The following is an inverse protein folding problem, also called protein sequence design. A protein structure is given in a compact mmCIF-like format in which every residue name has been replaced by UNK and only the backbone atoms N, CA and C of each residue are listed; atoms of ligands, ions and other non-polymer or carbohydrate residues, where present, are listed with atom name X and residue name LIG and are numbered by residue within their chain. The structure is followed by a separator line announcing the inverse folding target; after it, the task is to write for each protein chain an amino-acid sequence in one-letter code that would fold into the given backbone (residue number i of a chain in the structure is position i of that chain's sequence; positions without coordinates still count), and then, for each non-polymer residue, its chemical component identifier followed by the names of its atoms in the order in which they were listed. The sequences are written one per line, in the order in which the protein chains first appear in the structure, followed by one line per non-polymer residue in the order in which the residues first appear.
data_IF_797210753307
#
_entry.id   IF_797210753307
#
_cell.length_a   1.000
_cell.length_b   1.000
_cell.length_c   1.000
_cell.angle_alpha   90.00
_cell.angle_beta   90.00
_cell.angle_gamma   90.00
#
_symmetry.space_group_name_H-M   'P 1'
#
loop_
_entity.id
_entity.type
_entity.pdbx_description
1 polymer ?
#
# COMPACT_ATOMS: atom_id res chain seq x y z
N UNK A 1 20.00 10.23 21.60
CA UNK A 1 19.23 9.95 20.57
C UNK A 1 18.21 8.33 21.18
N UNK A 2 17.01 8.47 21.81
CA UNK A 2 16.20 7.41 22.12
C UNK A 2 16.24 6.00 20.77
N UNK A 3 17.16 4.83 21.51
CA UNK A 3 17.04 3.79 20.49
C UNK A 3 15.81 2.96 20.93
N UNK A 4 14.90 3.63 19.76
CA UNK A 4 13.26 3.17 20.22
C UNK A 4 12.81 1.71 19.55
N UNK A 5 14.03 0.85 19.06
CA UNK A 5 14.22 -0.60 18.73
C UNK A 5 15.12 -1.66 19.96
N UNK A 6 15.29 -0.94 20.53
CA UNK A 6 15.63 -1.76 21.93
C UNK A 6 14.61 -2.68 23.35
N UNK A 7 14.55 -3.79 23.12
CA UNK A 7 13.56 -4.96 23.18
C UNK A 7 13.11 -4.69 24.94
N UNK A 8 14.27 -4.29 25.29
CA UNK A 8 14.45 -3.69 27.10
C UNK A 8 13.40 -2.56 27.27
N UNK A 9 13.91 -1.56 26.46
CA UNK A 9 13.10 -0.15 26.44
C UNK A 9 12.08 -0.45 25.88
N UNK A 10 11.47 -1.13 25.31
CA UNK A 10 10.01 -1.25 23.84
C UNK A 10 9.56 -1.62 25.56
N UNK A 11 9.85 -3.12 25.98
CA UNK A 11 9.35 -3.64 27.04
C UNK A 11 8.61 -2.24 28.45
N UNK A 12 9.57 -1.61 28.72
CA UNK A 12 9.48 -0.67 29.73
C UNK A 12 8.60 0.44 29.68
N UNK A 13 8.57 0.64 28.36
CA UNK A 13 7.64 1.55 27.70
C UNK A 13 6.31 1.54 28.02
N UNK A 14 6.17 0.42 27.42
CA UNK A 14 4.74 -0.54 27.02
C UNK A 14 4.39 -0.97 28.54
N UNK A 15 4.65 -1.35 29.25
CA UNK A 15 4.68 -2.23 30.59
C UNK A 15 4.41 -1.10 31.54
N UNK A 16 5.30 0.41 31.41
CA UNK A 16 4.77 1.71 32.13
C UNK A 16 3.08 2.27 32.06
N UNK A 17 2.99 2.07 30.36
CA UNK A 17 1.54 2.63 30.05
C UNK A 17 0.46 1.80 29.92
N UNK A 18 0.93 0.58 30.83
CA UNK A 18 -0.23 -0.43 30.38
C UNK A 18 -0.74 -1.42 29.67
N UNK A 19 0.58 -1.21 28.67
CA UNK A 19 0.05 -1.94 26.98
C UNK A 19 -0.20 -3.06 27.32
N UNK A 20 -0.92 -3.40 26.31
CA UNK A 20 -0.84 -4.96 25.57
C UNK A 20 -1.02 -5.07 24.23
N UNK A 21 -0.31 -6.17 23.78
CA UNK A 21 -0.67 -6.37 22.25
C UNK A 21 -1.74 -6.78 21.66
N UNK A 22 -2.19 -6.20 20.33
CA UNK A 22 -3.68 -6.36 20.35
C UNK A 22 -3.27 -7.43 18.76
N UNK A 23 -4.17 -8.69 18.94
CA UNK A 23 -3.90 -9.72 17.96
C UNK A 23 -4.41 -8.95 16.84
N UNK A 24 -5.97 -8.67 17.10
CA UNK A 24 -6.89 -8.06 16.08
C UNK A 24 -6.63 -6.79 15.25
N UNK A 25 -5.43 -6.21 15.70
CA UNK A 25 -4.84 -4.72 14.89
C UNK A 25 -3.56 -5.36 14.58
N UNK A 26 -3.13 -6.85 14.53
CA UNK A 26 -2.09 -7.27 13.67
C UNK A 26 -0.50 -6.61 14.06
N UNK A 27 -0.36 -5.97 15.17
CA UNK A 27 0.50 -5.30 15.78
C UNK A 27 2.45 -5.93 16.27
N UNK A 28 2.64 -5.63 15.56
CA UNK A 28 4.55 -6.12 15.36
C UNK A 28 5.32 -5.09 15.26
N UNK A 29 6.03 -4.86 16.28
CA UNK A 29 6.88 -3.94 16.84
C UNK A 29 8.23 -4.18 15.81
N UNK A 30 8.95 -3.34 15.22
CA UNK A 30 10.45 -3.54 14.74
C UNK A 30 11.24 -3.36 16.03
N UNK A 31 12.14 -4.16 16.13
CA UNK A 31 13.18 -4.47 17.00
C UNK A 31 14.72 -4.55 16.56
N UNK A 32 14.82 -4.57 15.01
CA UNK A 32 15.70 -4.37 14.15
C UNK A 32 16.31 -3.02 13.96
N UNK A 33 17.54 -2.22 14.27
CA UNK A 33 17.52 -1.32 14.53
C UNK A 33 18.09 -0.75 12.82
N UNK A 34 18.43 -1.36 12.01
CA UNK A 34 18.30 -1.29 10.38
C UNK A 34 17.76 -1.04 9.39
N UNK A 35 16.27 -1.66 10.15
CA UNK A 35 15.06 -1.44 9.04
C UNK A 35 14.53 0.20 9.09
N UNK A 36 13.75 0.56 9.65
CA UNK A 36 13.74 2.02 9.91
C UNK A 36 14.54 2.98 9.21
N UNK A 37 15.73 3.13 9.67
CA UNK A 37 16.30 4.28 9.14
C UNK A 37 16.83 3.95 7.46
N UNK A 38 16.55 2.48 7.07
CA UNK A 38 16.40 2.33 5.62
C UNK A 38 15.09 2.96 5.32
N UNK A 39 14.10 2.60 5.44
CA UNK A 39 12.64 2.53 5.29
C UNK A 39 12.79 4.27 4.82
N UNK A 40 13.00 5.04 5.99
CA UNK A 40 12.89 6.71 5.99
C UNK A 40 13.62 7.07 4.88
N UNK A 41 15.03 6.49 4.34
CA UNK A 41 16.27 6.85 3.83
C UNK A 41 15.27 6.75 1.67
N UNK A 42 15.25 5.40 2.00
CA UNK A 42 14.36 5.01 0.71
C UNK A 42 13.10 5.60 0.77
N UNK A 43 12.39 6.09 1.70
CA UNK A 43 11.08 6.74 1.56
C UNK A 43 10.88 8.08 0.33
N UNK A 44 12.43 8.54 0.56
CA UNK A 44 12.41 10.55 -0.30
C UNK A 44 12.06 11.35 0.74
N UNK A 45 12.11 10.67 2.34
CA UNK A 45 12.01 11.89 2.89
C UNK A 45 13.29 12.82 3.06
N UNK A 46 13.59 14.08 3.19
CA UNK A 46 13.84 15.25 3.28
C UNK A 46 13.66 16.52 3.25
N UNK A 47 14.51 17.41 3.03
CA UNK A 47 14.22 18.80 2.77
C UNK A 47 13.47 18.91 2.11
N UNK A 48 12.28 19.47 2.04
CA UNK A 48 10.79 20.29 1.36
C UNK A 48 10.30 19.20 1.40
N UNK A 49 10.04 17.93 2.09
CA UNK A 49 9.11 17.18 1.94
C UNK A 49 8.83 16.34 3.35
N UNK A 50 7.04 16.43 2.96
CA UNK A 50 6.43 16.45 3.94
C UNK A 50 5.80 14.67 4.18
N UNK A 51 5.64 13.69 4.70
CA UNK A 51 5.95 12.25 5.14
C UNK A 51 4.11 12.09 6.12
N UNK A 52 3.11 11.41 5.38
CA UNK A 52 2.26 10.79 5.97
C UNK A 52 3.01 9.44 6.52
N UNK A 53 2.60 9.21 7.74
CA UNK A 53 3.10 7.17 8.22
C UNK A 53 1.59 7.00 8.89
N UNK A 54 1.21 6.24 8.17
CA UNK A 54 0.23 5.05 8.90
C UNK A 54 0.69 3.90 9.77
N UNK A 55 0.36 3.99 11.17
CA UNK A 55 0.56 3.33 12.32
C UNK A 55 1.89 3.09 12.67
N UNK A 56 1.88 4.37 13.02
CA UNK A 56 3.50 4.65 13.74
C UNK A 56 3.68 3.82 15.18
N UNK A 57 2.64 2.87 15.63
CA UNK A 57 3.11 2.57 16.48
C UNK A 57 3.61 2.89 17.92
N UNK A 58 5.15 2.51 18.63
CA UNK A 58 5.68 3.11 19.40
C UNK A 58 6.59 4.26 18.89
N UNK A 59 6.90 4.40 17.75
CA UNK A 59 7.24 5.67 17.13
C UNK A 59 8.64 5.22 16.58
N UNK A 60 8.89 4.25 16.58
CA UNK A 60 10.30 3.61 15.83
C UNK A 60 10.40 4.26 14.29
N UNK A 61 9.54 3.74 13.36
CA UNK A 61 10.19 4.58 12.15
C UNK A 61 9.72 6.35 11.94
N UNK A 62 9.00 6.98 12.90
CA UNK A 62 8.49 7.42 12.84
C UNK A 62 9.80 9.24 13.37
N UNK A 63 10.24 7.92 14.37
CA UNK A 63 11.70 9.11 14.86
C UNK A 63 12.90 9.32 13.98
N UNK A 64 12.91 7.90 12.84
CA UNK A 64 13.57 8.27 11.94
C UNK A 64 13.18 8.98 10.26
N UNK A 65 11.70 9.25 10.36
CA UNK A 65 11.21 10.38 9.69
C UNK A 65 11.37 11.59 9.92
N UNK A 66 11.09 11.70 11.52
CA UNK A 66 11.12 13.17 11.66
C UNK A 66 12.56 13.40 11.59
N UNK A 67 13.50 13.08 11.90
CA UNK A 67 14.64 13.14 11.37
C UNK A 67 15.25 13.97 10.13
N UNK A 68 14.45 13.20 9.02
CA UNK A 68 14.96 13.72 7.52
C UNK A 68 13.91 14.73 7.00
N UNK A 69 12.86 14.41 7.38
CA UNK A 69 11.54 15.26 6.63
C UNK A 69 11.00 16.86 7.42
N UNK A 70 10.69 17.78 6.40
CA UNK A 70 10.18 18.91 7.52
C UNK A 70 9.08 18.75 7.73
N UNK A 71 8.17 17.94 7.51
CA UNK A 71 7.07 17.49 8.75
C UNK A 71 6.13 16.13 8.55
N UNK A 72 6.25 15.88 9.72
CA UNK A 72 5.68 14.21 9.71
C UNK A 72 4.18 14.29 10.09
N UNK A 73 2.84 13.44 9.66
CA UNK A 73 1.47 13.34 9.87
C UNK A 73 1.92 11.83 10.22
N UNK A 74 1.75 11.39 11.37
CA UNK A 74 1.22 10.55 12.32
C UNK A 74 -0.16 9.42 11.99
N UNK A 75 -0.58 8.61 11.50
CA UNK A 75 -1.65 8.51 11.48
C UNK A 75 -2.16 7.12 12.65
N UNK A 76 -2.54 6.83 13.64
CA UNK A 76 -2.73 6.00 14.24
C UNK A 76 -4.14 5.88 15.19
N UNK A 77 -4.76 4.53 14.69
CA UNK A 77 -5.50 4.09 15.36
C UNK A 77 -5.96 3.54 16.31
N UNK A 78 -5.29 3.24 17.73
CA UNK A 78 -5.16 2.76 18.43
C UNK A 78 -4.88 3.42 19.74
N UNK A 79 -5.90 4.67 20.17
CA UNK A 79 -5.95 5.01 20.94
C UNK A 79 -4.93 5.38 22.26
N UNK A 80 -4.29 3.98 22.25
CA UNK A 80 -3.84 3.34 23.73
C UNK A 80 -2.45 3.66 23.61
N UNK A 81 -1.76 3.96 22.10
CA UNK A 81 -0.44 4.16 21.80
C UNK A 81 -0.12 5.68 21.79
N UNK A 82 -1.33 6.96 22.41
CA UNK A 82 -0.96 8.49 22.08
C UNK A 82 -0.23 8.40 23.07
N UNK A 83 -0.61 8.19 24.35
CA UNK A 83 0.75 8.71 25.66
C UNK A 83 2.19 8.13 25.18
N UNK A 84 1.89 6.22 24.68
CA UNK A 84 3.64 6.07 24.39
C UNK A 84 4.03 7.15 23.08
N UNK A 85 3.46 7.66 22.41
CA UNK A 85 4.23 8.40 21.56
C UNK A 85 3.89 10.11 21.81
N UNK A 86 3.51 9.91 22.64
CA UNK A 86 3.66 11.99 23.40
C UNK A 86 5.43 11.59 24.20
N UNK A 87 5.35 10.42 24.82
CA UNK A 87 6.40 10.17 25.72
C UNK A 87 7.58 9.76 24.97
N UNK A 88 7.40 9.21 24.21
CA UNK A 88 8.79 8.64 22.54
C UNK A 88 9.34 10.05 21.40
N UNK A 89 8.43 10.36 21.23
CA UNK A 89 8.47 11.11 19.99
C UNK A 89 7.87 13.18 20.56
N UNK A 90 8.04 13.44 21.95
CA UNK A 90 7.33 14.54 22.04
C UNK A 90 7.96 15.95 21.84
N UNK A 91 9.49 15.04 21.52
CA UNK A 91 10.54 16.46 21.71
C UNK A 91 10.80 16.75 19.89
N UNK A 92 9.79 16.28 19.04
CA UNK A 92 9.64 16.62 17.64
C UNK A 92 8.54 17.59 17.64
N UNK A 93 9.23 18.89 17.00
CA UNK A 93 8.69 19.89 16.67
C UNK A 93 7.26 19.57 15.58
N UNK A 94 8.11 18.74 14.39
CA UNK A 94 8.06 18.46 13.32
C UNK A 94 7.24 17.05 13.13
N UNK A 95 6.24 17.09 14.19
CA UNK A 95 5.73 15.75 14.15
C UNK A 95 4.00 16.06 14.57
N UNK A 96 3.08 16.04 14.12
CA UNK A 96 1.64 15.78 14.53
C UNK A 96 1.21 14.49 14.15
N UNK A 97 0.81 13.95 15.13
CA UNK A 97 -0.07 12.19 15.48
C UNK A 97 -1.38 13.04 15.33
N UNK A 98 -2.18 12.15 14.74
CA UNK A 98 -3.77 12.14 14.41
C UNK A 98 -4.47 10.48 14.65
N UNK A 99 -5.15 10.86 15.21
CA UNK A 99 -5.96 10.21 15.94
C UNK A 99 -7.23 9.01 15.30
N UNK A 100 -7.53 8.73 13.69
CA UNK A 100 -7.89 8.48 13.23
C UNK A 100 -7.57 7.03 12.63
N UNK A 101 -8.99 6.46 11.77
CA UNK A 101 -8.73 5.27 10.90
C UNK A 101 -7.96 5.71 9.39
N UNK A 102 -7.11 5.51 8.76
CA UNK A 102 -6.38 5.96 7.79
C UNK A 102 -7.67 5.64 6.65
N UNK A 103 -8.32 4.34 6.47
CA UNK A 103 -9.29 4.14 5.27
C UNK A 103 -10.38 4.91 5.57
N UNK A 104 -10.69 6.21 6.78
CA UNK A 104 -12.01 6.71 6.65
C UNK A 104 -11.37 7.98 6.82
N UNK A 105 -10.46 8.48 6.69
CA UNK A 105 -9.67 10.00 6.50
C UNK A 105 -9.50 10.54 5.48
N UNK A 106 -10.19 11.54 5.30
CA UNK A 106 -10.08 12.37 4.36
C UNK A 106 -8.90 13.05 4.19
N UNK A 107 -7.68 12.17 3.21
CA UNK A 107 -6.31 12.35 3.37
C UNK A 107 -5.87 13.92 2.24
N UNK A 108 -6.97 14.16 1.69
CA UNK A 108 -6.81 15.11 0.33
C UNK A 108 -6.84 16.79 1.38
N UNK A 109 -7.58 17.05 1.97
CA UNK A 109 -7.64 17.47 2.76
C UNK A 109 -6.73 17.67 4.53
N UNK A 110 -5.91 16.80 4.72
CA UNK A 110 -4.92 16.65 5.06
C UNK A 110 -3.75 16.92 4.48
N UNK A 111 -3.91 16.57 3.59
CA UNK A 111 -2.53 17.08 2.81
C UNK A 111 -2.41 18.58 2.43
N UNK A 112 -3.69 18.90 2.12
CA UNK A 112 -3.90 20.86 1.70
C UNK A 112 -3.46 21.84 3.08
N UNK A 113 -4.14 21.06 3.99
CA UNK A 113 -3.94 21.36 6.01
C UNK A 113 -2.47 21.38 6.42
N UNK A 114 -1.64 20.36 5.97
CA UNK A 114 -0.79 19.84 6.83
C UNK A 114 0.26 20.18 5.80
N UNK A 115 0.33 19.89 4.41
CA UNK A 115 1.52 20.23 3.56
C UNK A 115 1.91 20.91 2.74
N UNK A 116 1.01 22.07 2.68
CA UNK A 116 1.13 23.25 1.36
C UNK A 116 2.18 23.32 1.26
N UNK A 117 2.76 23.32 -0.09
CA UNK A 117 3.86 23.26 -0.96
C UNK A 117 5.23 22.66 -0.71
N UNK A 118 4.66 21.62 -0.05
CA UNK A 118 5.66 20.46 0.12
C UNK A 118 5.55 19.37 -0.77
N UNK A 119 6.54 18.58 -1.19
CA UNK A 119 6.07 17.40 -1.56
C UNK A 119 5.80 15.99 -0.82
N UNK A 120 5.03 15.23 -1.20
CA UNK A 120 4.09 14.07 0.21
C UNK A 120 4.56 13.09 0.22
N UNK A 121 5.24 12.31 0.40
CA UNK A 121 5.68 10.87 0.56
C UNK A 121 4.91 9.96 1.06
N UNK A 122 4.21 8.74 0.90
CA UNK A 122 3.66 8.08 2.18
C UNK A 122 5.15 7.02 2.87
N UNK A 123 5.28 6.41 4.02
CA UNK A 123 6.33 5.75 4.27
C UNK A 123 5.28 4.79 5.65
N UNK A 124 5.33 3.68 5.49
CA UNK A 124 4.37 2.54 6.56
C UNK A 124 5.09 1.61 6.73
N UNK A 125 4.61 1.27 8.10
CA UNK A 125 5.28 -0.64 8.61
C UNK A 125 3.54 -1.24 8.55
N UNK A 126 3.02 -1.43 7.18
CA UNK A 126 1.65 -1.65 7.45
C UNK A 126 1.09 -2.91 8.04
N UNK A 127 -0.24 -3.23 8.91
CA UNK A 127 -0.22 -4.57 9.53
C UNK A 127 -1.12 -5.25 8.41
N UNK A 128 -0.46 -6.41 8.45
CA UNK A 128 -1.03 -7.41 6.92
C UNK A 128 -2.42 -7.78 6.19
N UNK A 129 -3.22 -7.27 7.14
CA UNK A 129 -4.90 -7.71 7.54
C UNK A 129 -5.16 -6.11 6.16
N UNK A 130 -4.44 -4.98 6.10
CA UNK A 130 -5.04 -4.03 5.79
C UNK A 130 -3.97 -3.94 4.54
N UNK A 131 -2.84 -4.38 4.24
CA UNK A 131 -2.62 -3.83 3.19
C UNK A 131 -3.03 -3.84 2.09
N UNK A 132 -3.66 -4.32 1.06
CA UNK A 132 -4.16 -3.85 -0.02
C UNK A 132 -5.26 -2.99 -0.09
N UNK A 133 -6.09 -2.98 1.14
CA UNK A 133 -6.91 -1.89 1.17
C UNK A 133 -6.23 -0.39 1.29
N UNK A 134 -5.42 -0.21 2.58
CA UNK A 134 -4.61 0.75 2.59
C UNK A 134 -3.86 1.40 1.35
N UNK A 135 -3.04 0.62 0.05
CA UNK A 135 -2.70 0.66 -0.76
C UNK A 135 -3.15 1.31 -1.97
N UNK A 136 -4.24 0.43 -2.06
CA UNK A 136 -4.94 1.13 -2.90
C UNK A 136 -6.09 2.25 -2.44
N UNK A 137 -6.34 2.38 -1.46
CA UNK A 137 -7.09 3.67 -1.27
C UNK A 137 -5.72 4.95 -1.34
N UNK A 138 -5.04 4.90 -1.13
CA UNK A 138 -3.81 5.65 -1.63
C UNK A 138 -3.35 6.21 -2.83
N UNK A 139 -3.85 5.21 -3.48
CA UNK A 139 -3.43 5.15 -4.92
C UNK A 139 -5.10 5.53 -6.08
N UNK A 140 -6.02 5.00 -5.79
CA UNK A 140 -7.60 5.18 -6.30
C UNK A 140 -8.05 6.59 -6.15
N UNK A 141 -7.55 7.19 -4.94
CA UNK A 141 -8.08 8.53 -4.08
C UNK A 141 -7.20 9.74 -5.32
N UNK A 142 -6.26 9.34 -6.15
CA UNK A 142 -5.33 10.32 -6.85
C UNK A 142 -4.52 11.23 -6.10
N UNK A 143 -4.41 10.76 -4.41
CA UNK A 143 -3.83 11.67 -3.99
C UNK A 143 -2.66 12.34 -4.67
N UNK A 144 -2.20 13.75 -4.39
CA UNK A 144 -0.94 14.44 -4.55
C UNK A 144 0.46 14.33 -4.04
N UNK A 145 0.72 12.87 -3.63
CA UNK A 145 1.62 11.97 -3.24
C UNK A 145 2.49 11.48 -4.39
N UNK A 146 3.82 11.57 -4.38
CA UNK A 146 5.26 11.03 -5.27
C UNK A 146 5.42 9.91 -5.26
N UNK A 147 5.71 9.32 -3.75
CA UNK A 147 6.17 7.27 -3.67
C UNK A 147 5.07 7.11 -2.34
N UNK A 148 4.81 5.82 -2.25
CA UNK A 148 4.68 5.38 -1.07
C UNK A 148 5.72 3.75 -0.74
N UNK A 149 6.17 4.37 0.04
CA UNK A 149 7.22 2.90 0.49
C UNK A 149 6.27 2.23 1.97
N UNK A 150 6.49 1.06 1.59
CA UNK A 150 5.61 0.00 2.71
C UNK A 150 6.61 -0.72 2.97
N UNK A 151 6.67 -1.26 4.18
CA UNK A 151 6.81 -3.02 4.50
C UNK A 151 5.32 -3.96 4.79
N UNK A 152 5.60 -5.12 4.27
CA UNK A 152 4.16 -5.42 3.58
C UNK A 152 4.83 -7.54 3.86
N UNK A 153 3.92 -8.32 3.69
CA UNK A 153 4.11 -9.63 3.59
C UNK A 153 5.21 -9.94 2.22
N UNK A 154 6.08 -10.88 2.68
CA UNK A 154 7.14 -10.67 1.67
C UNK A 154 6.34 -11.47 0.18
N UNK A 155 5.27 -12.19 0.41
CA UNK A 155 4.29 -13.21 -0.32
C UNK A 155 3.22 -12.00 -0.96
N UNK A 156 2.99 -10.96 -0.70
CA UNK A 156 2.39 -9.75 -1.01
C UNK A 156 3.30 -8.95 -1.94
N UNK A 157 3.98 -8.58 -0.68
CA UNK A 157 5.41 -7.90 -1.79
C UNK A 157 5.88 -8.30 -3.72
N UNK A 158 6.03 -9.59 -3.29
CA UNK A 158 6.45 -10.33 -4.79
C UNK A 158 5.08 -10.05 -5.46
N UNK A 159 3.85 -10.10 -4.90
CA UNK A 159 2.75 -10.29 -6.06
C UNK A 159 2.43 -8.41 -6.29
N UNK A 160 2.68 -7.76 -5.38
CA UNK A 160 2.21 -6.35 -5.98
C UNK A 160 3.94 -5.53 -7.13
N UNK A 161 4.85 -6.61 -6.70
CA UNK A 161 6.02 -6.05 -7.80
C UNK A 161 6.03 -6.72 -8.62
N UNK A 162 5.28 -8.29 -8.92
CA UNK A 162 5.39 -8.87 -10.03
C UNK A 162 5.19 -7.85 -11.22
N UNK A 163 5.55 -8.83 -12.24
CA UNK A 163 5.77 -8.14 -14.12
C UNK A 163 4.32 -8.56 -14.16
N UNK A 164 2.95 -7.37 -14.54
CA UNK A 164 1.68 -7.55 -15.59
C UNK A 164 2.29 -8.48 -17.20
N UNK A 165 1.43 -9.71 -16.81
CA UNK A 165 1.29 -10.82 -17.98
C UNK A 165 1.87 -11.74 -17.87
N UNK A 166 2.80 -11.85 -16.38
CA UNK A 166 3.28 -13.01 -15.66
C UNK A 166 2.09 -14.03 -14.92
N UNK A 167 2.46 -15.29 -15.04
CA UNK A 167 2.25 -15.80 -13.88
C UNK A 167 2.21 -15.99 -12.68
N UNK A 168 2.83 -14.79 -12.16
CA UNK A 168 2.95 -13.88 -10.42
C UNK A 168 1.52 -12.93 -10.54
N UNK A 169 1.27 -12.21 -11.49
CA UNK A 169 0.45 -11.45 -11.76
C UNK A 169 -0.90 -11.62 -11.27
N UNK A 170 -1.76 -10.77 -10.64
CA UNK A 170 -2.90 -10.88 -9.86
C UNK A 170 -3.69 -9.26 -9.86
N UNK A 171 -4.88 -9.05 -9.44
CA UNK A 171 -5.71 -8.23 -9.81
C UNK A 171 -4.78 -6.97 -9.16
N UNK A 172 -3.90 -6.98 -8.06
CA UNK A 172 -3.69 -5.92 -7.33
C UNK A 172 -2.14 -5.61 -8.01
N UNK A 173 -1.62 -6.90 -8.81
CA UNK A 173 -0.23 -6.37 -9.64
C UNK A 173 -0.80 -5.57 -10.80
N UNK A 174 -1.70 -5.70 -11.23
CA UNK A 174 -2.33 -4.60 -12.41
C UNK A 174 -2.91 -3.57 -12.15
N UNK A 175 -3.64 -3.23 -10.94
CA UNK A 175 -3.86 -2.32 -10.45
C UNK A 175 -2.67 -1.30 -10.08
N UNK A 176 -2.31 -2.25 -9.26
CA UNK A 176 -1.11 -1.14 -9.12
C UNK A 176 0.15 -0.56 -9.44
N UNK A 177 0.24 -1.54 -11.00
CA UNK A 177 0.67 -1.22 -12.16
C UNK A 177 0.50 0.23 -12.96
N UNK A 178 -1.19 0.25 -12.54
CA UNK A 178 -2.13 1.41 -13.45
C UNK A 178 -1.47 2.51 -12.81
N UNK A 179 -1.61 2.91 -11.88
CA UNK A 179 -1.47 3.92 -11.02
C UNK A 179 0.25 4.21 -10.52
N UNK A 180 0.89 2.96 -10.41
CA UNK A 180 2.51 3.45 -9.73
C UNK A 180 3.73 2.56 -10.51
N UNK A 181 4.61 2.81 -10.23
CA UNK A 181 6.03 1.83 -10.32
C UNK A 181 6.34 1.52 -9.60
N UNK A 182 6.36 -0.18 -9.27
CA UNK A 182 6.28 -1.06 -8.19
C UNK A 182 7.72 -1.55 -8.08
N UNK A 183 8.82 -0.99 -7.08
CA UNK A 183 9.53 -1.58 -6.93
C UNK A 183 9.99 -2.66 -5.26
N UNK A 184 10.47 -3.53 -5.62
CA UNK A 184 10.99 -4.04 -3.86
C UNK A 184 12.44 -3.95 -3.97
N UNK A 185 12.73 -3.25 -2.39
CA UNK A 185 13.64 -2.44 -1.81
C UNK A 185 14.75 -3.62 -1.58
N UNK A 186 13.76 -4.53 -0.40
CA UNK A 186 14.68 -5.43 0.43
C UNK A 186 13.73 -6.67 1.42
N UNK A 187 14.53 -7.51 1.76
CA UNK A 187 13.62 -8.48 2.43
C UNK A 187 13.97 -7.80 4.61
N UNK A 188 12.92 -8.17 5.38
CA UNK A 188 12.83 -8.17 6.33
C UNK A 188 12.78 -9.31 7.04
N UNK A 189 13.62 -9.86 7.90
CA UNK A 189 13.14 -11.21 8.27
C UNK A 189 11.96 -11.56 9.43
N UNK A 190 11.26 -12.49 9.66
CA UNK A 190 10.58 -12.48 10.90
C UNK A 190 11.10 -12.08 12.28
N UNK A 191 12.11 -12.35 12.46
CA UNK A 191 12.93 -12.07 13.59
C UNK A 191 13.61 -10.73 14.26
N UNK A 192 13.15 -9.88 13.57
CA UNK A 192 13.25 -8.43 13.08
C UNK A 192 11.86 -7.46 14.01
N UNK A 193 11.06 -8.62 14.31
CA UNK A 193 9.67 -7.99 15.37
C UNK A 193 9.55 -8.66 16.34
N UNK A 194 8.94 -8.24 17.40
CA UNK A 194 8.39 -8.10 18.74
C UNK A 194 7.11 -7.79 18.62
N UNK A 195 6.10 -8.81 18.46
CA UNK A 195 6.12 -10.12 18.58
C UNK A 195 6.34 -10.69 17.13
N UNK A 196 7.19 -11.75 16.99
CA UNK A 196 7.70 -12.58 15.86
C UNK A 196 6.49 -12.57 15.16
N UNK A 197 6.51 -12.27 13.85
CA UNK A 197 4.87 -12.60 12.75
C UNK A 197 5.13 -14.12 12.12
N UNK A 198 4.45 -15.11 11.28
CA UNK A 198 4.79 -16.22 11.04
C UNK A 198 5.52 -16.08 9.58
N UNK A 199 5.87 -15.00 8.96
CA UNK A 199 6.39 -14.83 7.78
C UNK A 199 7.38 -13.94 7.48
N UNK A 200 8.40 -13.84 6.80
CA UNK A 200 8.66 -12.84 6.44
C UNK A 200 8.21 -11.66 5.78
N UNK A 201 9.12 -10.22 6.00
CA UNK A 201 8.35 -9.40 5.39
C UNK A 201 9.31 -8.48 4.53
N UNK A 202 8.84 -7.49 3.21
CA UNK A 202 9.70 -7.16 2.52
C UNK A 202 8.81 -5.83 2.53
N UNK A 203 10.30 -4.48 1.96
CA UNK A 203 10.33 -2.77 1.98
C UNK A 203 9.80 -3.20 0.43
N UNK A 204 9.14 -2.14 -0.03
CA UNK A 204 8.57 -1.67 -1.22
C UNK A 204 8.08 -0.54 -1.28
N UNK A 205 8.52 -0.18 -2.73
CA UNK A 205 8.05 1.15 -2.81
C UNK A 205 7.70 1.32 -4.19
N UNK A 206 6.30 2.11 -4.14
CA UNK A 206 5.34 2.26 -5.49
C UNK A 206 5.63 3.99 -5.90
N UNK A 207 6.90 4.39 -6.87
CA UNK A 207 6.75 5.23 -7.28
C UNK A 207 5.08 5.78 -8.10
N UNK A 208 4.54 6.81 -7.65
CA UNK A 208 3.14 7.12 -8.02
C UNK A 208 3.04 7.94 -9.37
N UNK A 209 2.54 7.59 -10.62
CA UNK A 209 2.50 8.07 -11.72
C UNK A 209 1.68 9.14 -12.36
N UNK A 210 2.50 10.15 -12.83
CA UNK A 210 1.63 11.04 -13.17
C UNK A 210 0.29 11.28 -13.94
N UNK A 211 0.68 10.07 -15.08
CA UNK A 211 -0.28 9.94 -15.84
C UNK A 211 -0.45 8.29 -15.78
N UNK A 212 -1.56 7.63 -16.36
CA UNK A 212 -1.88 6.18 -16.47
C UNK A 212 -0.93 5.81 -17.52
N UNK A 213 -0.48 4.63 -17.47
CA UNK A 213 0.50 4.23 -18.90
C UNK A 213 -0.48 3.79 -20.00
N UNK A 214 -1.83 3.56 -19.57
CA UNK A 214 -2.70 3.29 -20.63
C UNK A 214 -4.16 4.17 -20.45
N UNK A 215 -4.63 4.73 -21.33
CA UNK A 215 -5.69 4.97 -21.83
C UNK A 215 -7.47 4.19 -21.86
N UNK A 216 -8.15 4.82 -20.73
CA UNK A 216 -9.59 3.98 -20.53
C UNK A 216 -10.74 5.26 -20.70
N UNK A 217 -11.85 4.93 -21.00
CA UNK A 217 -12.88 6.38 -20.60
C UNK A 217 -13.61 5.81 -19.63
N UNK A 218 -13.68 5.01 -18.92
CA UNK A 218 -13.45 4.72 -17.95
C UNK A 218 -12.75 3.69 -16.36
N UNK A 219 -11.86 4.35 -15.44
CA UNK A 219 -11.75 3.71 -14.27
C UNK A 219 -12.29 2.90 -14.03
N UNK A 220 -13.05 3.02 -13.00
CA UNK A 220 -14.81 2.26 -12.78
C UNK A 220 -14.44 1.17 -13.43
N UNK A 221 -14.94 1.33 -14.70
CA UNK A 221 -14.90 -0.44 -15.72
C UNK A 221 -14.12 -0.50 -15.46
N UNK A 222 -12.73 -0.26 -16.04
CA UNK A 222 -11.14 -0.94 -15.98
C UNK A 222 -10.78 -1.95 -14.54
N UNK A 223 -11.55 -1.06 -13.64
CA UNK A 223 -10.93 -2.25 -12.26
C UNK A 223 -12.24 -2.74 -11.93
N UNK A 224 -13.59 -3.00 -12.75
CA UNK A 224 -14.68 -3.82 -12.29
C UNK A 224 -13.94 -5.27 -13.41
N UNK A 225 -13.41 -5.00 -14.66
CA UNK A 225 -12.75 -5.71 -15.45
C UNK A 225 -11.98 -6.71 -14.88
N UNK A 226 -10.74 -6.09 -14.30
CA UNK A 226 -9.62 -6.74 -13.62
C UNK A 226 -10.22 -7.52 -12.51
N UNK A 227 -10.78 -6.82 -11.77
CA UNK A 227 -11.12 -7.63 -10.52
C UNK A 227 -12.26 -9.32 -10.99
N UNK A 228 -13.19 -8.85 -11.95
CA UNK A 228 -13.87 -10.05 -12.45
C UNK A 228 -12.93 -10.81 -13.31
N UNK A 229 -11.81 -10.62 -13.78
CA UNK A 229 -11.09 -11.01 -14.81
C UNK A 229 -10.28 -12.65 -13.79
N UNK A 230 -9.40 -11.78 -12.25
CA UNK A 230 -8.90 -12.59 -11.62
C UNK A 230 -10.21 -12.88 -10.29
N UNK A 231 -11.40 -12.94 -10.64
CA UNK A 231 -12.04 -13.84 -9.46
C UNK A 231 -12.23 -15.09 -9.81
N UNK A 232 -11.46 -15.81 -10.46
CA UNK A 232 -11.80 -17.43 -10.77
C UNK A 232 -9.87 -17.98 -11.55
N UNK A 233 -9.10 -18.26 -10.57
CA UNK A 233 -8.11 -18.25 -10.98
C UNK A 233 -7.67 -19.36 -12.07
N UNK A 234 -8.66 -20.61 -11.56
CA UNK A 234 -8.79 -21.73 -12.38
C UNK A 234 -9.41 -22.21 -13.60
N UNK A 235 -10.34 -20.37 -13.79
CA UNK A 235 -11.01 -20.05 -15.43
C UNK A 235 -10.51 -20.04 -16.37
N UNK A 236 -10.72 -20.05 -17.56
CA UNK A 236 -10.43 -18.54 -18.75
C UNK A 236 -11.25 -17.12 -18.44
N UNK A 237 -10.46 -16.67 -19.06
CA UNK A 237 -10.86 -15.53 -19.27
C UNK A 237 -12.27 -15.27 -19.47
N UNK A 238 -12.85 -15.82 -20.83
CA UNK A 238 -13.97 -15.49 -21.03
C UNK A 238 -14.99 -16.19 -19.58
N UNK A 239 -14.95 -17.24 -19.20
CA UNK A 239 -15.66 -17.88 -18.33
C UNK A 239 -15.70 -16.53 -16.66
N UNK A 240 -14.41 -16.20 -16.19
CA UNK A 240 -14.17 -15.50 -15.26
C UNK A 240 -15.01 -14.07 -15.61
N UNK A 241 -15.16 -13.36 -16.42
CA UNK A 241 -15.57 -11.82 -17.18
C UNK A 241 -16.76 -11.93 -17.42
N UNK A 242 -17.59 -13.19 -18.00
CA UNK A 242 -19.00 -13.49 -17.84
C UNK A 242 -19.71 -13.91 -16.46
N UNK A 243 -18.88 -14.34 -15.81
CA UNK A 243 -19.35 -14.62 -14.13
C UNK A 243 -19.35 -13.34 -13.52
N UNK A 244 -18.08 -12.57 -13.69
CA UNK A 244 -17.85 -11.80 -12.51
C UNK A 244 -18.54 -10.07 -12.90
N UNK A 245 -18.75 -10.02 -14.21
CA UNK A 245 -19.79 -8.98 -14.87
C UNK A 245 -21.24 -9.66 -15.22
N UNK A 246 -21.83 -10.25 -15.23
CA UNK A 246 -22.67 -11.10 -15.53
C UNK A 246 -23.77 -10.62 -16.53
N UNK A 247 -22.39 -10.64 -17.36
CA UNK A 247 -22.36 -10.78 -19.62
C UNK A 247 -22.84 -12.23 -19.47
N UNK A 248 -23.44 -12.72 -20.67
CA UNK A 248 -23.54 -13.88 -21.74
C UNK A 248 -22.63 -13.98 -22.00
N UNK A 249 -21.89 -15.74 -21.64
CA UNK A 249 -20.52 -15.89 -22.55
C UNK A 249 -20.67 -15.33 -24.06
N UNK A 250 -21.31 -15.85 -24.92
CA UNK A 250 -21.30 -15.27 -26.52
C UNK A 250 -20.44 -14.20 -27.05
N UNK A 251 -21.36 -13.08 -25.90
CA UNK A 251 -21.15 -11.80 -25.93
C UNK A 251 -19.37 -11.87 -25.53
N UNK A 252 -18.96 -11.86 -24.23
CA UNK A 252 -17.81 -12.07 -23.75
C UNK A 252 -16.89 -12.58 -24.67
N UNK A 253 -17.14 -13.83 -25.12
CA UNK A 253 -16.11 -14.16 -26.55
C UNK A 253 -16.00 -12.94 -27.87
N UNK A 254 -17.52 -12.57 -28.22
CA UNK A 254 -17.22 -11.41 -29.35
C UNK A 254 -16.49 -10.70 -28.59
N UNK A 255 -16.75 -9.89 -27.34
CA UNK A 255 -15.84 -8.98 -26.88
C UNK A 255 -14.37 -9.70 -26.85
N UNK A 256 -13.68 -10.27 -26.28
CA UNK A 256 -12.76 -10.70 -26.58
C UNK A 256 -11.58 -10.79 -27.77
N UNK A 257 -12.55 -11.34 -28.85
CA UNK A 257 -12.42 -11.36 -30.22
C UNK A 257 -11.93 -10.10 -30.46
N UNK A 258 -12.99 -9.36 -30.48
CA UNK A 258 -12.44 -7.64 -30.48
C UNK A 258 -11.95 -6.56 -30.30
N UNK A 259 -11.77 -6.99 -28.67
CA UNK A 259 -10.11 -7.04 -28.38
C UNK A 259 -8.64 -7.22 -28.54
N UNK A 260 -8.69 -8.17 -29.43
CA UNK A 260 -7.18 -9.15 -29.87
C UNK A 260 -6.89 -10.21 -28.68
N UNK A 261 -7.84 -10.64 -28.05
CA UNK A 261 -7.23 -11.55 -26.70
C UNK A 261 -8.08 -12.89 -27.10
N UNK A 262 -7.32 -13.74 -26.81
CA UNK A 262 -8.14 -15.43 -27.07
C UNK A 262 -9.17 -15.95 -26.03
N UNK A 263 -10.14 -16.12 -26.20
CA UNK A 263 -11.37 -16.78 -25.31
C UNK A 263 -10.69 -17.80 -24.55
N UNK A 264 -9.87 -18.52 -24.72
CA UNK A 264 -9.03 -19.25 -23.64
C UNK A 264 -8.03 -18.83 -22.87
N UNK A 265 -7.70 -17.68 -23.13
CA UNK A 265 -6.56 -16.91 -22.21
C UNK A 265 -6.82 -17.07 -20.60
N UNK A 266 -6.08 -16.92 -20.24
CA UNK A 266 -6.09 -16.45 -18.59
C UNK A 266 -5.32 -15.28 -18.48
N UNK A 267 -5.89 -14.79 -17.18
CA UNK A 267 -6.35 -13.63 -16.84
C UNK A 267 -4.79 -13.21 -16.11
N UNK A 268 -4.19 -14.18 -15.74
CA UNK A 268 -2.36 -13.73 -15.52
C UNK A 268 -1.68 -13.63 -16.78
N UNK A 269 -1.91 -13.36 -17.89
CA UNK A 269 -1.21 -13.38 -18.94
C UNK A 269 -1.72 -12.10 -19.78
N UNK A 270 -2.53 -11.89 -18.88
CA UNK A 270 -3.11 -10.32 -20.20
C UNK A 270 -1.96 -8.95 -19.93
N UNK A 271 -1.53 -8.06 -20.43
CA UNK A 271 -1.25 -6.93 -20.42
C UNK A 271 -2.46 -5.68 -19.94
N UNK A 272 -1.55 -4.73 -19.44
CA UNK A 272 -2.21 -3.25 -18.99
C UNK A 272 -2.49 -3.56 -20.50
N UNK A 273 -2.65 -3.14 -21.49
CA UNK A 273 -3.00 -2.72 -22.99
C UNK A 273 -4.40 -3.32 -23.30
N UNK A 274 -3.94 -4.86 -22.91
CA UNK A 274 -5.28 -5.68 -23.09
C UNK A 274 -6.55 -5.67 -22.26
N UNK A 275 -6.04 -5.19 -21.12
CA UNK A 275 -7.35 -4.70 -20.32
C UNK A 275 -7.80 -3.80 -20.67
N UNK A 276 -7.27 -2.68 -21.01
CA UNK A 276 -7.43 -0.96 -21.60
C UNK A 276 -8.21 -1.12 -22.61
N UNK A 277 -7.87 -2.28 -23.84
CA UNK A 277 -8.65 -2.54 -24.62
C UNK A 277 -10.04 -3.47 -24.71
N UNK A 278 -10.41 -4.75 -23.81
CA UNK A 278 -11.05 -5.04 -23.07
C UNK A 278 -12.16 -4.10 -22.48
N UNK A 279 -11.51 -2.74 -21.73
CA UNK A 279 -12.54 -2.12 -20.78
C UNK A 279 -13.07 -1.10 -21.80
N UNK A 280 -12.58 -0.64 -23.10
CA UNK A 280 -12.99 0.54 -24.17
C UNK A 280 -13.79 -0.29 -24.80
N UNK A 281 -13.60 -1.46 -25.28
CA UNK A 281 -14.73 -2.05 -26.14
C UNK A 281 -15.59 -2.36 -25.93
N UNK A 282 -15.80 -2.73 -24.20
CA UNK A 282 -16.57 -2.78 -23.25
C UNK A 282 -17.86 -1.92 -23.31
N UNK A 283 -17.48 -0.97 -22.94
CA UNK A 283 -17.73 0.43 -22.79
C UNK A 283 -18.70 1.00 -23.85
N UNK A 284 -18.66 0.43 -25.61
CA UNK A 284 -19.10 0.80 -26.34
C UNK A 284 -20.38 0.12 -26.95
N UNK A 285 -20.12 -1.92 -26.09
CA UNK A 285 -21.18 -2.50 -26.17
C UNK A 285 -22.49 -2.76 -25.08
N UNK A 286 -22.28 -1.61 -24.19
CA UNK A 286 -23.11 -0.97 -22.86
C UNK A 286 -23.93 0.29 -23.64
#
# INVERSE_FOLDING_TARGET
MNNLSDIGKIKEILSKHGFTFSKSLGQNFLINPSVCPRMAEYSGAGEGVGVIEDGPGIGVLTNELCQLADKVVAVELDKRLLPVLEETLGEYDNLKVVNEDVLKLDLHKLIAEEFAGMKVVVCANLPYYITSPVIMKLLEDRLPIEAITVMVQKEAAQRICAEVGTRQSGAVTVSVNYYAEPEMLFGVSAGSFMPAPKVDSAVIRLNVRKEPPVKVESEKLLFNVIKAAFSQRRKTLANSLSSGLSVEKGKINELLINSGVETNARAEKLTLDDFANITNNLQEMM
#
